data_IF_615007177098
#
_entry.id   IF_615007177098
#
_cell.length_a   1.000
_cell.length_b   1.000
_cell.length_c   1.000
_cell.angle_alpha   90.00
_cell.angle_beta   90.00
_cell.angle_gamma   90.00
#
_symmetry.space_group_name_H-M   'P 1'
#
loop_
_entity.id
_entity.type
_entity.pdbx_description
1 polymer ?
#
# COMPACT_ATOMS: atom_id res chain seq x y z
N UNK A 1 27.31 -22.62 19.98
CA UNK A 1 27.57 -20.97 20.12
C UNK A 1 27.81 -19.75 18.62
N UNK A 2 27.05 -19.85 17.53
CA UNK A 2 27.91 -19.54 16.64
C UNK A 2 26.34 -18.39 16.30
N UNK A 3 26.44 -16.89 16.87
CA UNK A 3 25.30 -15.51 16.37
C UNK A 3 26.05 -15.06 15.72
N UNK A 4 26.14 -14.91 14.59
CA UNK A 4 27.01 -14.38 13.27
C UNK A 4 26.65 -13.87 12.04
N UNK A 5 26.60 -12.87 11.60
CA UNK A 5 26.11 -12.60 10.05
C UNK A 5 24.74 -12.76 9.64
N UNK A 6 23.58 -11.97 10.00
CA UNK A 6 22.61 -11.88 9.08
C UNK A 6 22.20 -10.10 9.30
N UNK A 7 22.97 -9.62 9.31
CA UNK A 7 22.87 -7.82 9.30
C UNK A 7 23.26 -7.16 8.17
N UNK A 8 24.35 -7.40 7.29
CA UNK A 8 25.16 -7.23 5.92
C UNK A 8 23.98 -6.78 4.64
N UNK A 9 22.76 -7.43 4.44
CA UNK A 9 22.21 -7.79 3.62
C UNK A 9 21.18 -7.13 3.52
N UNK A 10 20.56 -5.96 4.47
CA UNK A 10 19.75 -5.82 4.51
C UNK A 10 19.76 -4.33 3.64
N UNK A 11 21.12 -3.64 4.19
CA UNK A 11 21.60 -2.29 3.90
C UNK A 11 22.10 -2.63 2.27
N UNK A 12 22.58 -3.42 1.35
CA UNK A 12 22.80 -3.33 0.36
C UNK A 12 21.46 -3.42 -0.65
N UNK A 13 19.92 -3.77 -0.30
CA UNK A 13 19.03 -3.65 -1.15
C UNK A 13 18.45 -2.20 -0.97
N UNK A 14 18.50 -1.48 -0.01
CA UNK A 14 18.44 0.13 0.23
C UNK A 14 19.05 0.68 -0.63
N UNK A 15 20.22 0.69 -0.93
CA UNK A 15 21.07 1.46 -2.07
C UNK A 15 20.71 1.18 -3.48
N UNK A 16 20.11 0.19 -4.01
CA UNK A 16 19.75 -0.42 -5.49
C UNK A 16 18.39 0.21 -5.30
N UNK A 17 17.63 1.03 -4.60
CA UNK A 17 16.75 1.62 -4.79
C UNK A 17 16.56 2.72 -4.75
N UNK A 18 17.64 3.55 -4.53
CA UNK A 18 17.63 4.93 -4.40
C UNK A 18 18.17 5.14 -5.98
N UNK A 19 18.68 4.42 -6.71
CA UNK A 19 19.63 4.64 -8.29
C UNK A 19 17.99 4.38 -9.06
N UNK A 20 16.95 3.85 -8.99
CA UNK A 20 16.06 3.88 -9.64
C UNK A 20 14.89 4.77 -9.74
N UNK A 21 14.66 5.84 -8.80
CA UNK A 21 14.00 6.76 -8.44
C UNK A 21 14.68 7.78 -9.27
N UNK A 22 14.60 8.66 -10.33
CA UNK A 22 14.91 9.66 -10.39
C UNK A 22 15.00 10.91 -9.24
N UNK A 23 16.66 11.07 -9.92
CA UNK A 23 16.89 11.97 -8.59
C UNK A 23 15.84 12.78 -8.29
N UNK A 24 15.16 12.70 -6.49
CA UNK A 24 14.77 13.52 -6.27
C UNK A 24 15.85 14.44 -5.50
N UNK A 25 15.44 15.98 -5.76
CA UNK A 25 16.88 16.48 -4.57
C UNK A 25 16.83 15.84 -3.52
N UNK A 26 17.91 15.62 -2.74
CA UNK A 26 18.27 15.59 -1.23
C UNK A 26 17.55 16.09 -0.31
N UNK A 27 16.79 15.92 0.64
CA UNK A 27 16.29 17.15 1.89
C UNK A 27 17.23 17.70 2.09
N UNK A 28 16.91 19.13 1.85
CA UNK A 28 17.72 20.57 2.38
C UNK A 28 18.85 19.75 3.58
N UNK A 29 19.94 19.88 4.17
CA UNK A 29 20.58 20.24 5.47
C UNK A 29 19.91 21.20 6.19
N UNK A 30 19.63 21.29 7.41
CA UNK A 30 19.81 22.49 8.50
C UNK A 30 20.32 23.63 7.89
N UNK A 31 21.68 23.84 7.51
CA UNK A 31 22.05 24.64 6.89
C UNK A 31 21.72 25.40 5.74
N UNK A 32 21.23 24.85 4.90
CA UNK A 32 21.04 24.35 3.27
C UNK A 32 19.56 25.66 3.20
N UNK A 33 18.63 24.73 4.24
CA UNK A 33 17.67 25.54 4.76
C UNK A 33 17.74 27.18 5.24
N UNK A 34 18.82 27.32 6.21
CA UNK A 34 18.98 28.60 6.48
C UNK A 34 19.54 29.54 5.30
N UNK A 35 20.53 28.66 4.02
CA UNK A 35 21.34 29.69 3.04
C UNK A 35 20.24 29.51 1.85
N UNK A 36 18.98 29.05 1.21
CA UNK A 36 18.46 28.95 0.58
C UNK A 36 17.62 29.89 0.05
N UNK A 37 16.31 29.74 1.05
CA UNK A 37 15.12 30.99 1.25
C UNK A 37 14.69 31.01 2.46
N UNK A 38 14.19 31.95 2.51
CA UNK A 38 13.74 32.68 3.57
C UNK A 38 14.39 32.77 5.21
N UNK A 39 14.16 34.59 5.61
CA UNK A 39 14.49 34.40 6.80
C UNK A 39 13.49 34.33 7.76
N UNK A 40 13.40 33.35 8.36
CA UNK A 40 12.49 32.73 9.45
C UNK A 40 12.35 33.55 10.53
N UNK A 41 11.12 33.90 10.95
CA UNK A 41 10.76 34.84 12.47
C UNK A 41 11.44 34.03 13.89
N UNK A 42 10.90 33.24 13.74
CA UNK A 42 11.35 32.26 15.28
C UNK A 42 11.59 30.92 14.61
N UNK A 43 12.80 30.74 15.66
CA UNK A 43 13.24 29.03 15.70
C UNK A 43 12.98 28.91 17.12
N UNK A 44 12.29 27.72 17.22
CA UNK A 44 12.15 26.75 18.62
C UNK A 44 12.89 25.52 18.75
N UNK A 45 13.68 25.40 19.42
CA UNK A 45 14.46 24.10 19.42
C UNK A 45 13.63 22.99 20.20
N UNK A 46 13.66 21.45 20.00
CA UNK A 46 13.14 21.00 21.02
C UNK A 46 12.02 20.98 21.04
N UNK A 47 11.07 21.60 19.86
CA UNK A 47 9.43 22.00 20.07
C UNK A 47 8.30 21.17 20.58
N UNK A 48 8.08 21.54 21.16
CA UNK A 48 6.42 20.52 21.75
C UNK A 48 5.56 21.11 22.10
N UNK A 49 4.47 21.12 21.32
CA UNK A 49 2.87 21.24 21.82
C UNK A 49 1.92 20.50 22.10
N UNK A 50 0.97 20.36 22.95
CA UNK A 50 -0.01 19.78 23.29
C UNK A 50 -1.61 20.39 22.96
N UNK A 51 -2.09 19.46 22.48
CA UNK A 51 -3.94 20.20 21.98
C UNK A 51 -4.73 19.05 22.59
N UNK A 52 -5.83 19.85 22.60
CA UNK A 52 -6.88 18.96 24.00
C UNK A 52 -8.15 19.52 22.53
N UNK A 53 -8.95 18.55 22.58
CA UNK A 53 -9.69 18.41 22.14
C UNK A 53 -11.04 19.81 22.68
N UNK A 54 -12.61 19.31 22.12
CA UNK A 54 -13.51 20.32 22.51
C UNK A 54 -13.79 20.05 23.98
N UNK A 55 -13.68 18.60 24.40
CA UNK A 55 -14.08 18.13 25.80
C UNK A 55 -12.96 18.33 27.08
N UNK A 56 -11.78 19.33 26.66
CA UNK A 56 -10.64 19.39 27.42
C UNK A 56 -9.81 17.92 27.27
N UNK A 57 -10.03 16.69 26.99
CA UNK A 57 -9.13 15.45 26.75
C UNK A 57 -8.02 15.81 25.82
N UNK A 58 -6.57 15.30 26.32
CA UNK A 58 -5.67 15.02 25.30
C UNK A 58 -5.86 14.68 23.74
N UNK A 59 -5.77 15.77 22.84
CA UNK A 59 -6.18 14.84 21.40
C UNK A 59 -4.53 14.14 20.64
N UNK A 60 -3.67 15.53 20.98
CA UNK A 60 -2.87 15.14 19.57
C UNK A 60 -1.59 15.61 21.14
N UNK A 61 -0.75 15.15 20.99
CA UNK A 61 0.77 16.14 21.37
C UNK A 61 2.02 15.98 19.77
N UNK A 62 1.96 17.12 20.04
CA UNK A 62 3.52 16.58 18.81
C UNK A 62 4.78 17.56 19.61
N UNK A 63 5.81 16.49 18.32
CA UNK A 63 6.99 17.27 18.81
C UNK A 63 7.76 17.04 17.71
N UNK A 64 9.10 17.87 18.01
CA UNK A 64 10.16 18.16 16.63
C UNK A 64 10.80 18.38 16.98
N UNK A 65 12.44 18.33 16.62
CA UNK A 65 13.73 18.80 17.04
C UNK A 65 13.41 20.07 16.51
N UNK A 66 12.91 20.74 16.10
CA UNK A 66 12.76 22.16 15.83
C UNK A 66 11.81 22.92 15.33
N UNK A 67 11.20 23.96 15.47
CA UNK A 67 10.29 24.60 14.83
C UNK A 67 10.66 25.88 14.00
N UNK A 68 10.20 26.19 12.95
CA UNK A 68 10.53 27.21 11.74
C UNK A 68 9.11 28.04 11.84
N UNK A 69 8.93 29.34 12.19
CA UNK A 69 7.46 30.19 11.68
C UNK A 69 8.44 30.84 11.07
N UNK A 70 7.82 31.38 9.72
CA UNK A 70 7.77 32.07 8.64
C UNK A 70 6.76 33.21 7.90
N UNK A 71 7.22 34.09 7.14
CA UNK A 71 6.26 35.21 6.97
C UNK A 71 5.40 34.72 5.70
N UNK A 72 3.46 34.28 5.95
CA UNK A 72 2.75 34.21 5.26
C UNK A 72 3.53 32.39 4.41
N UNK A 73 3.62 31.87 4.93
CA UNK A 73 4.25 30.70 4.98
C UNK A 73 3.79 29.88 6.18
N UNK A 74 3.41 28.64 6.02
CA UNK A 74 3.04 27.26 6.80
C UNK A 74 4.38 27.29 7.87
N UNK A 75 4.41 26.79 8.97
CA UNK A 75 5.27 26.43 10.21
C UNK A 75 6.07 25.28 9.78
N UNK A 76 7.31 25.15 9.93
CA UNK A 76 8.22 24.15 9.28
C UNK A 76 8.63 23.42 10.65
N UNK A 77 8.09 22.24 10.70
CA UNK A 77 8.91 21.24 12.02
C UNK A 77 9.75 20.02 11.37
N UNK A 78 11.22 20.14 11.55
CA UNK A 78 12.27 19.57 11.26
C UNK A 78 11.93 17.98 12.48
N UNK A 79 12.25 16.42 11.47
CA UNK A 79 11.69 15.31 12.54
C UNK A 79 10.92 14.97 13.26
N UNK A 80 9.57 15.96 12.82
CA UNK A 80 8.15 15.73 13.35
C UNK A 80 7.68 14.37 14.35
N UNK A 81 7.36 14.05 15.35
CA UNK A 81 6.48 12.87 16.15
C UNK A 81 5.52 13.43 16.64
N UNK A 82 4.22 12.66 15.99
CA UNK A 82 2.82 13.32 16.17
C UNK A 82 2.11 11.86 16.94
N UNK A 83 2.26 12.02 18.68
CA UNK A 83 1.20 10.91 19.04
C UNK A 83 0.03 11.55 19.26
N UNK A 84 -0.97 10.53 18.92
CA UNK A 84 -2.64 10.81 19.29
C UNK A 84 -3.24 9.61 20.32
N UNK A 85 -4.25 10.43 21.22
CA UNK A 85 -4.82 9.53 22.17
C UNK A 85 -6.15 9.43 21.96
N UNK A 86 -6.32 7.98 22.66
CA UNK A 86 -7.65 7.79 22.73
C UNK A 86 -8.26 8.49 23.89
N UNK A 87 -10.09 8.01 23.87
CA UNK A 87 -10.60 8.75 25.39
C UNK A 87 -10.36 8.22 26.68
N UNK A 88 -9.13 7.52 26.53
CA UNK A 88 -8.49 7.17 27.90
C UNK A 88 -7.44 7.62 28.23
N UNK A 89 -7.05 8.63 26.90
CA UNK A 89 -5.62 9.18 27.25
C UNK A 89 -4.79 8.50 26.89
N UNK A 90 -4.69 7.14 26.46
CA UNK A 90 -3.71 6.04 26.02
C UNK A 90 -2.87 6.20 24.75
N UNK A 91 -1.65 5.92 24.33
CA UNK A 91 -1.45 6.42 23.06
C UNK A 91 -2.07 5.74 21.95
N UNK A 92 -2.67 5.99 20.71
CA UNK A 92 -3.31 5.52 19.90
C UNK A 92 -2.95 5.23 18.56
N UNK A 93 -2.35 6.64 17.51
CA UNK A 93 -1.13 5.57 17.16
C UNK A 93 -0.40 7.39 17.12
N UNK A 94 0.90 6.75 16.24
CA UNK A 94 2.68 7.81 16.26
C UNK A 94 2.83 7.99 15.00
N UNK A 95 2.78 9.55 14.10
CA UNK A 95 2.85 9.44 13.03
C UNK A 95 4.92 9.68 13.46
N UNK A 96 5.58 9.42 12.30
CA UNK A 96 7.03 10.39 12.37
C UNK A 96 7.29 10.78 10.83
N UNK A 97 7.82 11.58 10.28
CA UNK A 97 9.19 11.64 9.25
C UNK A 97 10.05 12.69 9.41
N UNK A 98 10.76 13.07 8.68
CA UNK A 98 11.79 14.17 8.47
C UNK A 98 11.31 15.58 8.37
N UNK A 99 10.09 15.74 7.62
CA UNK A 99 9.07 16.48 7.68
C UNK A 99 7.98 17.22 7.73
N UNK A 100 7.03 17.93 8.56
CA UNK A 100 6.44 18.23 8.10
C UNK A 100 5.53 20.02 8.42
N UNK A 101 4.57 20.25 7.60
CA UNK A 101 4.27 21.54 7.73
C UNK A 101 2.82 21.59 9.08
N UNK A 102 2.89 22.82 10.22
CA UNK A 102 2.24 23.20 10.80
C UNK A 102 1.05 24.34 10.11
N UNK A 103 0.14 23.95 9.65
CA UNK A 103 -0.94 24.73 9.26
C UNK A 103 -1.57 25.88 10.05
N UNK A 104 -2.00 26.63 9.59
CA UNK A 104 -3.06 27.73 10.45
C UNK A 104 -4.04 27.07 11.12
N UNK A 105 -4.42 26.46 10.24
CA UNK A 105 -5.86 25.26 10.49
C UNK A 105 -5.76 24.53 11.98
N UNK A 106 -4.17 24.37 12.32
CA UNK A 106 -4.00 23.40 13.67
C UNK A 106 -3.55 21.82 12.80
N UNK A 107 -3.94 21.63 11.49
CA UNK A 107 -3.77 20.37 11.01
C UNK A 107 -2.27 20.30 10.51
N UNK A 108 -1.96 19.00 10.46
CA UNK A 108 0.03 18.80 10.30
C UNK A 108 -0.13 17.94 8.86
N UNK A 109 0.58 18.52 8.29
CA UNK A 109 0.85 18.16 6.96
C UNK A 109 1.95 17.46 6.48
N UNK A 110 1.89 16.20 6.76
CA UNK A 110 3.43 15.73 6.28
C UNK A 110 3.73 15.13 4.87
N UNK A 111 4.85 15.15 4.72
CA UNK A 111 6.04 15.37 3.10
C UNK A 111 7.03 14.07 3.12
N UNK A 112 7.05 13.59 2.09
CA UNK A 112 8.03 12.44 1.81
C UNK A 112 7.81 10.82 2.71
N UNK A 113 8.62 10.61 2.95
CA UNK A 113 8.36 9.49 3.89
C UNK A 113 7.87 9.39 5.36
N UNK A 114 6.44 8.54 5.55
CA UNK A 114 5.59 8.77 6.64
C UNK A 114 5.58 7.94 7.28
N UNK A 115 5.99 7.21 8.32
CA UNK A 115 5.80 6.01 9.30
C UNK A 115 4.39 6.29 10.38
N UNK A 116 3.62 5.30 10.51
CA UNK A 116 2.92 5.32 10.97
C UNK A 116 2.40 4.19 11.90
N UNK A 117 2.37 4.07 13.56
CA UNK A 117 3.08 3.38 14.09
C UNK A 117 1.18 3.56 15.29
N UNK A 118 0.65 2.26 15.18
CA UNK A 118 -1.05 2.19 15.62
C UNK A 118 -0.86 1.42 16.71
N UNK A 119 -1.46 1.40 17.75
CA UNK A 119 -1.34 0.78 19.15
C UNK A 119 -1.32 -1.11 19.09
N UNK A 120 -1.97 -1.14 17.98
CA UNK A 120 -1.83 -2.64 17.56
C UNK A 120 -0.83 -3.59 17.47
N UNK A 121 0.33 -2.04 17.58
CA UNK A 121 1.66 -2.37 17.06
C UNK A 121 2.10 -2.87 15.47
N UNK A 122 1.00 -2.41 14.77
CA UNK A 122 1.16 -2.30 13.32
C UNK A 122 1.74 -1.21 13.04
N UNK A 123 2.76 -1.11 11.68
CA UNK A 123 3.48 -0.19 11.06
C UNK A 123 3.21 -0.02 9.97
N UNK A 124 2.34 1.11 9.13
CA UNK A 124 2.53 1.63 8.34
C UNK A 124 3.61 2.35 7.37
N UNK A 125 4.22 2.16 6.24
CA UNK A 125 5.34 3.62 5.56
C UNK A 125 4.51 3.42 4.44
N UNK A 126 4.60 4.88 4.17
CA UNK A 126 4.31 4.99 2.92
C UNK A 126 5.11 6.60 2.85
N UNK A 127 5.31 6.46 1.42
CA UNK A 127 6.11 7.86 0.41
C UNK A 127 4.87 8.37 0.50
N UNK A 128 4.40 10.10 0.42
CA UNK A 128 3.52 10.71 -0.65
C UNK A 128 3.98 12.75 -0.06
N UNK A 129 3.27 13.08 -1.25
CA UNK A 129 3.36 14.41 -1.29
C UNK A 129 2.91 15.26 -0.30
N UNK A 130 1.82 14.48 0.45
CA UNK A 130 0.84 15.12 1.04
C UNK A 130 0.41 13.98 1.93
N UNK A 131 -0.05 13.91 3.47
CA UNK A 131 -0.36 13.44 4.53
C UNK A 131 -0.72 14.21 5.21
N UNK A 132 -2.28 14.80 5.57
CA UNK A 132 -2.82 15.50 6.26
C UNK A 132 -3.36 14.66 7.38
N UNK A 133 -3.00 15.05 8.78
CA UNK A 133 -3.63 14.61 10.20
C UNK A 133 -4.54 15.78 10.34
N UNK A 134 -5.81 15.20 10.37
CA UNK A 134 -7.75 15.71 10.88
C UNK A 134 -7.68 15.89 12.04
N UNK A 135 -7.15 17.11 12.73
CA UNK A 135 -7.62 17.42 14.36
C UNK A 135 -8.30 17.14 14.92
N UNK A 136 -9.80 16.73 14.16
CA UNK A 136 -11.10 16.73 14.45
C UNK A 136 -11.51 15.46 14.29
N UNK A 137 -11.19 14.46 13.24
CA UNK A 137 -11.38 13.41 12.91
C UNK A 137 -10.82 11.93 13.02
N UNK A 138 -9.82 12.35 13.88
CA UNK A 138 -8.43 11.74 13.73
C UNK A 138 -8.25 10.95 12.46
N UNK A 139 -8.71 11.38 11.21
CA UNK A 139 -8.34 10.34 9.84
C UNK A 139 -7.11 11.27 9.19
N UNK A 140 -5.90 10.21 8.71
CA UNK A 140 -5.03 11.08 7.95
C UNK A 140 -5.22 10.16 6.33
N UNK A 141 -5.50 11.91 5.92
CA UNK A 141 -6.11 11.63 4.42
C UNK A 141 -4.71 12.24 3.53
N UNK A 142 -4.59 11.94 2.38
CA UNK A 142 -3.85 12.07 1.27
C UNK A 142 -4.54 12.40 -0.11
N UNK A 143 -4.85 13.36 -0.67
CA UNK A 143 -5.27 13.84 -2.03
C UNK A 143 -4.29 13.68 -2.81
N UNK A 144 -3.50 13.46 -2.78
CA UNK A 144 -2.65 13.30 -3.92
C UNK A 144 -1.18 11.54 -3.53
N UNK A 145 -1.01 11.87 -4.76
CA UNK A 145 -0.12 9.78 -5.15
C UNK A 145 0.33 9.46 -3.87
N UNK A 146 0.00 8.49 -3.27
CA UNK A 146 0.79 7.71 -2.21
C UNK A 146 1.50 6.48 -2.71
N UNK A 147 2.52 6.59 -2.32
CA UNK A 147 3.06 4.94 -2.77
C UNK A 147 3.31 4.24 -1.04
N UNK A 148 2.50 3.48 -0.51
CA UNK A 148 2.65 2.23 0.16
C UNK A 148 3.47 1.35 -0.08
N UNK A 149 4.02 0.65 1.29
CA UNK A 149 4.99 -0.21 1.17
C UNK A 149 3.84 -1.73 2.17
N UNK A 150 3.48 -2.63 1.34
CA UNK A 150 3.37 -4.00 1.83
C UNK A 150 3.97 -4.75 2.51
N UNK A 151 3.28 -5.58 2.66
CA UNK A 151 4.23 -7.08 2.77
C UNK A 151 5.34 -7.76 2.12
N UNK A 152 4.76 -7.69 1.00
CA UNK A 152 5.34 -8.00 -0.35
C UNK A 152 5.05 -7.69 -1.50
N UNK A 153 4.62 -6.30 -1.65
CA UNK A 153 4.18 -5.31 -2.68
C UNK A 153 4.84 -4.21 -2.24
N UNK A 154 4.70 -3.41 -3.40
CA UNK A 154 4.74 -1.56 -3.53
C UNK A 154 3.41 -1.26 -4.26
N UNK A 155 2.65 -0.52 -3.14
CA UNK A 155 1.43 -0.13 -3.89
C UNK A 155 1.11 1.20 -4.18
N UNK A 156 0.70 2.12 -5.28
CA UNK A 156 0.83 3.28 -5.74
C UNK A 156 -0.68 3.76 -6.04
N UNK A 157 -1.53 4.71 -5.53
CA UNK A 157 -2.68 5.25 -5.39
C UNK A 157 -2.57 6.67 -5.58
N UNK A 158 -4.03 7.12 -6.06
CA UNK A 158 -3.50 8.59 -6.64
C UNK A 158 -4.24 9.33 -5.16
N UNK A 159 -4.65 8.45 -3.71
CA UNK A 159 -5.40 9.37 -2.87
C UNK A 159 -5.39 7.69 -1.82
N UNK A 160 -5.40 8.55 -0.65
CA UNK A 160 -5.76 7.78 0.55
C UNK A 160 -6.52 8.14 1.47
N UNK A 161 -6.76 7.35 2.37
CA UNK A 161 -8.23 8.19 3.52
C UNK A 161 -7.59 6.59 4.14
N UNK A 162 -7.42 7.14 5.74
CA UNK A 162 -7.32 5.95 6.68
C UNK A 162 -7.68 6.49 7.85
N UNK A 163 -8.34 5.39 8.34
CA UNK A 163 -8.88 5.30 9.73
C UNK A 163 -7.91 4.71 10.73
N UNK A 164 -6.69 5.17 11.24
CA UNK A 164 -5.95 4.92 12.32
C UNK A 164 -6.34 4.32 13.53
N UNK A 165 -7.14 4.35 13.95
CA UNK A 165 -8.04 3.78 15.42
C UNK A 165 -8.57 2.69 14.94
N UNK A 166 -8.97 1.99 13.65
CA UNK A 166 -9.45 1.09 12.99
C UNK A 166 -8.55 0.58 12.59
N UNK A 167 -7.01 0.49 12.19
CA UNK A 167 -6.13 -0.05 11.00
C UNK A 167 -6.82 -0.48 9.72
N UNK A 168 -7.66 1.08 9.15
CA UNK A 168 -8.52 0.55 8.29
C UNK A 168 -7.85 1.65 7.27
N UNK A 169 -7.52 1.39 5.86
CA UNK A 169 -7.21 2.49 4.80
C UNK A 169 -7.76 1.94 3.33
N UNK A 170 -8.14 2.81 2.94
CA UNK A 170 -8.70 2.97 1.34
C UNK A 170 -7.34 4.05 1.00
N UNK A 171 -7.22 3.00 -0.35
CA UNK A 171 -6.35 3.52 -1.41
C UNK A 171 -7.37 4.20 -2.70
N UNK A 172 -7.38 5.50 -2.53
CA UNK A 172 -8.26 5.86 -3.51
C UNK A 172 -7.73 6.11 -4.63
N UNK A 173 -8.65 5.36 -6.29
CA UNK A 173 -8.67 5.95 -7.22
C UNK A 173 -7.90 5.01 -8.02
N UNK A 174 -7.60 5.02 -9.27
CA UNK A 174 -6.56 3.96 -9.75
C UNK A 174 -5.29 3.62 -8.79
N UNK A 175 -5.18 2.05 -8.96
CA UNK A 175 -4.21 1.73 -7.73
C UNK A 175 -3.57 0.51 -8.40
N UNK A 176 -1.90 0.94 -8.53
CA UNK A 176 -1.51 -0.56 -9.02
C UNK A 176 -0.27 -1.30 -7.95
N UNK A 177 -1.05 -2.45 -7.62
CA UNK A 177 0.34 -3.01 -6.91
C UNK A 177 1.17 -3.98 -7.81
N UNK A 178 2.26 -3.62 -7.05
CA UNK A 178 3.74 -4.42 -7.84
C UNK A 178 4.23 -5.38 -6.67
N UNK A 179 3.70 -6.73 -6.82
CA UNK A 179 3.86 -7.67 -5.97
C UNK A 179 6.01 -7.77 -6.61
N UNK A 180 6.11 -8.72 -5.66
CA UNK A 180 7.82 -8.95 -5.33
C UNK A 180 8.33 -10.23 -6.39
N UNK A 181 7.38 -11.14 -6.37
CA UNK A 181 6.93 -12.27 -7.46
C UNK A 181 7.53 -11.40 -8.97
N UNK A 182 7.07 -10.56 -8.98
CA UNK A 182 6.96 -9.52 -10.49
C UNK A 182 5.93 -9.40 -10.91
N UNK A 183 4.62 -10.03 -10.56
CA UNK A 183 3.38 -9.52 -10.94
C UNK A 183 2.83 -8.32 -11.21
N UNK A 184 1.93 -7.62 -11.81
CA UNK A 184 1.60 -6.60 -11.55
C UNK A 184 0.22 -6.67 -11.45
N UNK A 185 -0.74 -6.17 -10.44
CA UNK A 185 -2.31 -5.86 -10.62
C UNK A 185 -2.82 -4.26 -11.04
N UNK A 186 -4.02 -3.84 -11.83
CA UNK A 186 -3.95 -3.04 -11.75
C UNK A 186 -5.72 -3.04 -10.82
N UNK A 187 -5.92 -2.07 -10.50
CA UNK A 187 -7.67 -1.79 -9.88
C UNK A 187 -7.89 -0.56 -9.79
N UNK A 188 -9.09 -0.41 -8.59
CA UNK A 188 -8.90 1.13 -8.27
C UNK A 188 -9.97 0.81 -6.94
N UNK A 189 -9.67 2.01 -5.91
CA UNK A 189 -10.17 1.89 -4.92
C UNK A 189 -9.83 0.80 -3.37
N UNK A 190 -8.91 0.26 -3.22
CA UNK A 190 -8.41 -1.14 -2.66
C UNK A 190 -8.60 -0.48 -1.24
N UNK A 191 -9.07 -1.24 -0.54
CA UNK A 191 -9.06 -1.13 0.56
C UNK A 191 -8.01 -1.96 1.15
N UNK A 192 -7.34 -1.63 2.78
CA UNK A 192 -6.21 -2.43 3.69
C UNK A 192 -6.74 -2.54 4.89
N UNK A 193 -7.27 -3.62 5.41
CA UNK A 193 -7.67 -4.18 6.43
C UNK A 193 -7.06 -4.85 7.57
N UNK A 194 -6.37 -4.27 8.15
CA UNK A 194 -5.64 -5.22 9.41
C UNK A 194 -6.48 -4.97 11.24
N UNK A 195 -8.11 -4.87 10.77
CA UNK A 195 -8.61 -4.87 11.88
C UNK A 195 -8.60 -6.56 13.12
N UNK A 196 -8.25 -7.58 12.42
CA UNK A 196 -7.97 -8.88 12.72
C UNK A 196 -6.31 -9.25 13.51
N UNK A 197 -5.59 -8.47 12.97
CA UNK A 197 -4.29 -8.23 13.17
C UNK A 197 -3.56 -9.28 12.22
N UNK A 198 -4.09 -9.39 10.87
CA UNK A 198 -3.79 -9.33 9.39
C UNK A 198 -4.40 -9.00 8.33
N UNK A 199 -3.10 -8.43 7.24
CA UNK A 199 -3.33 -7.30 6.19
C UNK A 199 -4.07 -8.43 5.51
N UNK A 200 -5.67 -7.82 5.09
CA UNK A 200 -6.35 -8.16 3.83
C UNK A 200 -6.85 -7.09 3.13
N UNK A 201 -6.01 -7.18 2.14
CA UNK A 201 -6.59 -6.54 0.62
C UNK A 201 -7.58 -6.84 -0.23
N UNK A 202 -8.71 -6.07 -0.36
CA UNK A 202 -9.75 -6.15 -1.47
C UNK A 202 -10.31 -4.95 -2.14
N UNK A 203 -10.87 -5.15 -3.07
CA UNK A 203 -11.40 -4.27 -4.04
C UNK A 203 -12.46 -5.08 -5.04
N UNK A 204 -13.57 -4.46 -5.18
CA UNK A 204 -14.89 -4.65 -6.10
C UNK A 204 -14.97 -3.75 -6.96
N UNK A 205 -14.04 -3.29 -7.65
CA UNK A 205 -13.75 -3.04 -8.69
C UNK A 205 -12.82 -3.89 -10.33
N UNK A 206 -13.18 -3.71 -11.18
CA UNK A 206 -12.48 -4.17 -12.20
C UNK A 206 -10.73 -4.15 -12.23
N UNK A 207 -10.48 -5.45 -12.06
CA UNK A 207 -9.18 -5.83 -11.62
C UNK A 207 -8.47 -6.50 -13.09
N UNK A 208 -7.39 -5.93 -13.12
CA UNK A 208 -6.56 -6.87 -14.18
C UNK A 208 -5.49 -7.16 -13.84
N UNK A 209 -5.06 -8.56 -13.44
CA UNK A 209 -3.64 -9.34 -13.35
C UNK A 209 -2.61 -9.53 -14.47
N UNK A 210 -1.72 -9.08 -14.27
CA UNK A 210 -0.55 -9.21 -14.91
C UNK A 210 0.60 -10.08 -14.96
N UNK A 211 0.69 -11.19 -15.37
CA UNK A 211 1.76 -11.87 -15.37
C UNK A 211 2.72 -12.29 -16.37
N UNK A 212 3.85 -13.12 -16.43
CA UNK A 212 4.78 -13.42 -17.87
C UNK A 212 4.06 -13.39 -18.85
N UNK A 213 3.48 -14.77 -18.83
CA UNK A 213 2.32 -15.45 -20.21
C UNK A 213 0.45 -15.03 -20.20
N UNK A 214 0.10 -14.44 -18.81
CA UNK A 214 -1.29 -14.45 -18.88
C UNK A 214 -1.41 -12.98 -18.37
N UNK A 215 -2.63 -12.73 -19.06
CA UNK A 215 -3.15 -11.30 -19.00
C UNK A 215 -4.67 -11.73 -18.34
N UNK A 216 -4.91 -11.49 -16.92
CA UNK A 216 -6.57 -11.54 -16.52
C UNK A 216 -7.00 -10.52 -16.22
N UNK A 217 -8.64 -10.49 -16.49
CA UNK A 217 -9.51 -9.38 -16.52
C UNK A 217 -10.17 -10.23 -15.29
N UNK A 218 -10.94 -9.26 -14.59
CA UNK A 218 -11.80 -9.91 -12.94
C UNK A 218 -12.72 -8.52 -12.72
N UNK A 219 -13.57 -8.89 -11.97
CA UNK A 219 -14.46 -7.49 -11.62
C UNK A 219 -13.95 -7.25 -9.97
N UNK A 220 -13.60 -8.11 -9.88
CA UNK A 220 -12.79 -7.50 -8.31
C UNK A 220 -11.62 -8.30 -7.86
N UNK A 221 -10.98 -8.18 -6.33
CA UNK A 221 -9.78 -8.84 -6.17
C UNK A 221 -10.18 -8.96 -4.53
N UNK A 222 -9.71 -9.94 -3.85
CA UNK A 222 -9.52 -9.95 -2.74
C UNK A 222 -8.22 -11.20 -1.99
N UNK A 223 -7.36 -10.70 -1.47
CA UNK A 223 -5.61 -11.14 -0.93
C UNK A 223 -5.40 -11.19 0.05
N UNK A 224 -4.91 -11.89 0.31
CA UNK A 224 -3.68 -12.61 1.48
C UNK A 224 -2.37 -12.49 1.14
N UNK A 225 -1.88 -11.62 1.31
CA UNK A 225 0.04 -10.68 0.40
C UNK A 225 0.64 -12.10 1.71
N UNK A 226 0.60 -12.47 2.46
CA UNK A 226 1.45 -13.17 3.49
C UNK A 226 1.26 -14.79 3.04
N UNK A 227 0.06 -15.38 3.06
CA UNK A 227 -0.38 -16.83 2.33
C UNK A 227 0.42 -16.36 0.98
N UNK A 228 0.35 -14.96 -0.10
CA UNK A 228 0.42 -15.83 -1.32
C UNK A 228 -0.66 -16.08 -2.16
N UNK A 229 -1.85 -16.11 -1.71
CA UNK A 229 -2.71 -16.33 -2.16
C UNK A 229 -3.83 -14.85 -2.57
N UNK A 230 -4.45 -15.35 -3.51
CA UNK A 230 -5.55 -14.15 -3.65
C UNK A 230 -6.69 -14.74 -5.00
N UNK A 231 -7.72 -13.99 -4.78
CA UNK A 231 -8.98 -14.19 -5.20
C UNK A 231 -9.47 -13.55 -6.33
N UNK A 232 -9.61 -13.58 -7.55
CA UNK A 232 -9.76 -12.73 -8.66
C UNK A 232 -12.00 -12.93 -8.61
N UNK A 233 -12.04 -11.78 -8.52
CA UNK A 233 -14.13 -11.98 -8.22
C UNK A 233 -14.32 -11.73 -9.13
N UNK A 234 -15.52 -12.37 -9.27
CA UNK A 234 -16.76 -12.51 -10.40
C UNK A 234 -16.33 -13.04 -11.40
N UNK A 235 -16.30 -12.38 -12.77
CA UNK A 235 -16.41 -12.94 -14.09
C UNK A 235 -14.97 -13.18 -14.33
N UNK A 236 -14.29 -13.95 -14.70
CA UNK A 236 -12.89 -13.47 -14.70
C UNK A 236 -12.53 -14.81 -16.25
N UNK A 237 -11.68 -13.98 -17.18
CA UNK A 237 -10.95 -13.85 -18.38
C UNK A 237 -9.90 -13.93 -18.64
N UNK A 238 -8.99 -15.39 -18.68
CA UNK A 238 -6.82 -14.99 -18.80
C UNK A 238 -7.85 -15.45 -20.29
N UNK A 239 -6.32 -14.30 -20.80
CA UNK A 239 -5.49 -14.41 -22.21
C UNK A 239 -4.13 -14.39 -21.77
N UNK A 240 -4.19 -15.56 -22.81
CA UNK A 240 -2.50 -16.55 -22.75
C UNK A 240 -1.66 -15.59 -23.72
N UNK A 241 -0.73 -15.45 -23.81
CA UNK A 241 0.43 -15.31 -24.77
C UNK A 241 0.42 -16.29 -26.09
N UNK A 242 -0.26 -17.21 -25.76
CA UNK A 242 -0.05 -18.83 -26.88
C UNK A 242 -1.57 -18.23 -28.01
N UNK A 243 -2.19 -16.92 -27.51
CA UNK A 243 -3.54 -16.84 -28.48
C UNK A 243 -5.08 -17.27 -27.53
N UNK A 244 -4.29 -18.36 -26.16
CA UNK A 244 -5.48 -18.95 -25.70
C UNK A 244 -6.62 -18.21 -24.91
N UNK A 245 -7.87 -18.39 -24.77
CA UNK A 245 -8.23 -17.90 -24.00
C UNK A 245 -9.23 -18.83 -23.14
N UNK A 246 -9.66 -17.96 -21.33
CA UNK A 246 -10.25 -19.10 -20.54
C UNK A 246 -10.94 -18.01 -19.80
N UNK A 247 -12.47 -18.43 -20.15
CA UNK A 247 -13.34 -17.72 -19.44
C UNK A 247 -14.12 -18.62 -17.93
N UNK A 248 -14.25 -18.08 -16.77
CA UNK A 248 -14.56 -18.55 -15.72
C UNK A 248 -14.97 -17.66 -14.83
N UNK A 249 -15.27 -18.10 -13.52
CA UNK A 249 -15.78 -17.34 -12.54
C UNK A 249 -14.75 -17.58 -11.28
N UNK A 250 -14.81 -16.36 -9.96
CA UNK A 250 -14.40 -16.74 -8.90
C UNK A 250 -12.60 -17.28 -8.92
N UNK A 251 -11.23 -16.84 -9.66
CA UNK A 251 -10.22 -17.66 -9.86
C UNK A 251 -9.52 -17.62 -8.76
N UNK A 252 -8.77 -18.16 -7.83
CA UNK A 252 -7.73 -18.68 -7.13
C UNK A 252 -6.64 -18.21 -8.01
N UNK A 253 -5.80 -17.74 -7.34
CA UNK A 253 -3.99 -17.69 -8.16
C UNK A 253 -3.30 -17.80 -6.84
N UNK A 254 -2.52 -18.80 -6.92
CA UNK A 254 -1.68 -19.71 -6.02
C UNK A 254 -0.45 -19.14 -6.20
N UNK A 255 0.53 -18.55 -5.34
CA UNK A 255 2.02 -18.13 -5.65
C UNK A 255 2.62 -18.75 -5.06
N UNK A 256 2.24 -19.84 -3.40
CA UNK A 256 3.24 -19.68 -2.34
C UNK A 256 4.36 -20.64 -2.50
N UNK A 257 4.43 -21.81 -3.88
CA UNK A 257 5.12 -22.30 -3.95
C UNK A 257 6.13 -22.00 -5.05
N UNK A 258 6.36 -21.29 -5.06
CA UNK A 258 7.53 -20.38 -6.53
C UNK A 258 7.09 -20.67 -7.72
N UNK A 259 5.63 -21.16 -7.95
CA UNK A 259 4.85 -21.45 -9.22
C UNK A 259 3.42 -20.87 -8.82
N UNK A 260 2.86 -20.24 -10.07
CA UNK A 260 2.29 -19.73 -10.29
C UNK A 260 0.91 -20.79 -10.73
N UNK A 261 -0.04 -21.11 -9.91
CA UNK A 261 -1.18 -21.90 -9.63
C UNK A 261 -2.65 -21.17 -10.08
N UNK A 262 -3.26 -21.44 -11.33
CA UNK A 262 -4.88 -21.02 -10.92
C UNK A 262 -5.46 -22.03 -10.86
N UNK A 263 -7.05 -21.92 -9.97
CA UNK A 263 -7.82 -22.58 -9.44
C UNK A 263 -8.90 -22.10 -9.68
N UNK A 264 -10.05 -22.83 -10.39
CA UNK A 264 -11.03 -22.47 -10.16
C UNK A 264 -12.48 -24.25 -9.88
N UNK A 265 -13.50 -23.68 -9.22
CA UNK A 265 -14.16 -24.95 -8.71
C UNK A 265 -15.86 -24.54 -9.85
N UNK A 266 -15.66 -23.58 -10.75
CA UNK A 266 -16.64 -22.85 -11.51
C UNK A 266 -16.41 -23.40 -13.09
N UNK A 267 -17.61 -23.26 -13.39
CA UNK A 267 -17.61 -23.49 -14.88
C UNK A 267 -16.45 -22.87 -15.85
N UNK A 268 -15.86 -23.16 -16.35
CA UNK A 268 -14.96 -23.30 -17.53
C UNK A 268 -15.05 -23.19 -18.56
N UNK A 269 -14.50 -22.18 -19.76
CA UNK A 269 -14.23 -22.64 -21.17
C UNK A 269 -13.38 -21.92 -21.47
N UNK A 270 -12.55 -23.24 -22.18
CA UNK A 270 -11.04 -22.79 -22.56
C UNK A 270 -11.36 -22.80 -24.20
N UNK A 271 -10.70 -21.69 -24.65
CA UNK A 271 -10.16 -21.67 -26.26
C UNK A 271 -9.14 -21.48 -26.58
N UNK A 272 -8.67 -22.24 -27.82
CA UNK A 272 -7.78 -22.50 -28.71
C UNK A 272 -7.94 -21.98 -30.11
N UNK A 273 -7.09 -22.61 -31.17
CA UNK A 273 -7.51 -22.62 -32.30
C UNK A 273 -7.55 -24.16 -33.06
N UNK A 274 -7.20 -24.84 -32.49
CA UNK A 274 -7.97 -26.05 -32.31
C UNK A 274 -8.65 -26.74 -31.46
N UNK A 275 -9.47 -25.99 -30.55
CA UNK A 275 -10.22 -26.60 -29.63
C UNK A 275 -10.89 -25.66 -28.59
N UNK A 276 -12.18 -26.10 -28.90
CA UNK A 276 -13.11 -25.44 -27.53
C UNK A 276 -13.93 -26.60 -26.38
N UNK A 277 -13.10 -26.08 -24.96
CA UNK A 277 -13.15 -27.46 -23.98
C UNK A 277 -14.03 -26.70 -23.07
N UNK A 278 -14.96 -27.20 -22.71
CA UNK A 278 -16.10 -26.70 -21.50
C UNK A 278 -15.79 -27.81 -20.34
N UNK A 279 -15.52 -26.95 -19.14
CA UNK A 279 -15.33 -28.34 -17.91
C UNK A 279 -16.25 -27.34 -16.58
N UNK A 280 -16.42 -28.07 -15.84
CA UNK A 280 -16.93 -27.79 -14.37
C UNK A 280 -16.16 -26.94 -13.35
N UNK A 281 -14.56 -27.07 -13.40
CA UNK A 281 -13.23 -26.77 -12.45
C UNK A 281 -12.01 -27.14 -13.54
N UNK A 282 -11.12 -26.48 -13.20
CA UNK A 282 -9.55 -26.48 -13.55
C UNK A 282 -8.75 -25.92 -12.74
N UNK A 283 -7.43 -26.54 -12.67
CA UNK A 283 -6.34 -26.23 -12.20
C UNK A 283 -5.11 -26.01 -13.27
N UNK A 284 -4.71 -24.43 -13.35
CA UNK A 284 -3.88 -24.61 -14.48
C UNK A 284 -2.16 -24.13 -13.44
N UNK A 285 -1.36 -24.80 -13.90
CA UNK A 285 0.09 -24.65 -13.62
C UNK A 285 0.84 -23.94 -15.06
N UNK A 286 1.10 -22.64 -14.52
CA UNK A 286 1.14 -21.44 -15.29
C UNK A 286 2.05 -21.59 -15.75
N UNK A 287 3.68 -22.24 -15.26
CA UNK A 287 5.26 -21.96 -15.58
C UNK A 287 5.30 -23.53 -16.31
N UNK A 288 4.45 -24.60 -15.78
CA UNK A 288 4.55 -25.89 -17.39
C UNK A 288 3.67 -25.96 -17.96
N UNK A 289 2.64 -24.79 -18.22
CA UNK A 289 1.39 -24.64 -18.93
C UNK A 289 0.56 -25.95 -18.75
N UNK A 290 0.39 -26.55 -18.03
CA UNK A 290 -0.05 -27.72 -17.99
C UNK A 290 -1.90 -27.41 -17.12
N UNK A 291 -2.84 -27.78 -17.96
CA UNK A 291 -4.31 -27.50 -17.25
C UNK A 291 -5.23 -29.12 -17.30
N UNK A 292 -5.30 -28.85 -15.51
CA UNK A 292 -6.32 -30.32 -15.43
C UNK A 292 -7.75 -29.67 -15.42
N UNK A 293 -8.70 -30.46 -16.52
CA UNK A 293 -9.80 -30.20 -16.25
C UNK A 293 -10.56 -31.07 -15.42
N UNK A 294 -12.04 -30.69 -14.72
CA UNK A 294 -12.88 -31.37 -14.11
C UNK A 294 -14.34 -31.21 -14.11
N UNK A 295 -14.98 -32.21 -13.80
CA UNK A 295 -16.48 -32.27 -13.54
C UNK A 295 -17.22 -32.40 -15.02
N UNK A 296 -17.17 -33.27 -15.72
CA UNK A 296 -17.50 -33.21 -17.02
C UNK A 296 -17.09 -32.14 -17.69
N UNK A 297 -15.74 -32.87 -18.41
CA UNK A 297 -15.06 -32.39 -19.54
C UNK A 297 -15.85 -32.99 -20.87
N UNK A 298 -16.09 -31.67 -22.04
CA UNK A 298 -16.48 -31.66 -23.40
C UNK A 298 -15.90 -30.94 -24.55
N UNK A 299 -14.97 -31.51 -25.08
CA UNK A 299 -13.99 -30.93 -25.86
C UNK A 299 -15.12 -31.07 -27.71
N UNK A 300 -14.80 -29.94 -28.33
CA UNK A 300 -14.80 -29.52 -29.85
C UNK A 300 -13.62 -29.94 -30.56
N UNK A 301 -13.15 -30.23 -31.29
CA UNK A 301 -11.92 -30.24 -31.91
C UNK A 301 -11.94 -29.80 -33.77
N UNK A 302 -10.97 -28.93 -34.34
CA UNK A 302 -11.02 -28.64 -35.68
C UNK A 302 -9.94 -29.52 -35.99
#
# INVERSE_FOLDING_TARGET
MIIGTMWLLIEALSYSLIVLQGKEPPPLTENEIVSQEVSYLEKIDNFALQEFDVNQQLSHFVQAKSYFSFKNTPALLLDPRVTTFNEKGEEDYVLTSERANYLDSGEIKFKGQVNIHSNTGVTHKMNTQELLVGTKTDDLVSHKKVTYLGERAKIISQGMHMKAKEDKMKLIGKTSINQDSGQKILTKDLYIDQSDGQKHYYSKHKTTYLATDNKIYADGIDMDMRQEIMQLLGQVKILQNSGSKMNTKNLVVDQSKGNEIYRTKEKIRYQSKVADIRATGMQYDAKNQKIKLTGGVVGRYE
#
